data_IF_866896404299
#
_entry.id   IF_866896404299
#
_cell.length_a   1.000
_cell.length_b   1.000
_cell.length_c   1.000
_cell.angle_alpha   90.00
_cell.angle_beta   90.00
_cell.angle_gamma   90.00
#
_symmetry.space_group_name_H-M   'P 1'
#
loop_
_entity.id
_entity.type
_entity.pdbx_description
1 polymer ?
#
# COMPACT_ATOMS: atom_id res chain seq x y z
N UNK A 1 -16.48 27.79 23.79
CA UNK A 1 -17.09 26.49 22.51
C UNK A 1 -16.97 25.12 23.25
N UNK A 2 -18.02 24.61 23.11
CA UNK A 2 -18.20 23.27 23.81
C UNK A 2 -17.15 22.63 22.53
N UNK A 3 -17.07 21.11 23.64
CA UNK A 3 -16.11 20.47 22.72
C UNK A 3 -16.70 19.27 21.79
N UNK A 4 -16.17 18.84 20.90
CA UNK A 4 -16.47 17.65 20.34
C UNK A 4 -17.21 16.55 20.81
N UNK A 5 -16.67 16.23 22.40
CA UNK A 5 -16.75 15.05 23.16
C UNK A 5 -18.00 15.36 24.05
N UNK A 6 -18.66 16.82 24.13
CA UNK A 6 -20.04 17.37 25.09
C UNK A 6 -20.95 17.16 24.14
N UNK A 7 -20.71 17.68 22.27
CA UNK A 7 -21.82 17.57 21.74
C UNK A 7 -22.26 16.04 21.83
N UNK A 8 -21.33 14.96 21.43
CA UNK A 8 -21.61 13.38 21.12
C UNK A 8 -22.63 13.09 22.64
N UNK A 9 -21.93 13.89 23.58
CA UNK A 9 -22.96 13.18 25.06
C UNK A 9 -23.61 13.79 25.14
N UNK A 10 -24.50 15.12 24.71
CA UNK A 10 -25.80 15.73 24.23
C UNK A 10 -26.64 14.95 23.49
N UNK A 11 -25.95 15.22 22.33
CA UNK A 11 -26.84 13.72 21.32
C UNK A 11 -27.26 12.63 21.47
N UNK A 12 -26.86 11.77 22.11
CA UNK A 12 -26.94 10.11 22.87
C UNK A 12 -27.37 10.38 24.22
N UNK A 13 -27.57 11.63 24.97
CA UNK A 13 -28.07 11.73 26.44
C UNK A 13 -27.34 10.75 27.78
N UNK A 14 -25.86 11.03 27.05
CA UNK A 14 -25.12 10.23 28.10
C UNK A 14 -24.69 11.08 28.96
N UNK A 15 -24.74 10.55 30.14
CA UNK A 15 -24.05 10.74 31.50
C UNK A 15 -22.88 11.46 31.79
N UNK A 16 -23.41 12.92 31.94
CA UNK A 16 -21.93 13.73 32.34
C UNK A 16 -21.20 13.34 33.43
N UNK A 17 -21.20 12.60 34.19
CA UNK A 17 -20.16 11.40 34.96
C UNK A 17 -19.40 10.58 33.59
N UNK A 18 -20.18 9.80 32.97
CA UNK A 18 -19.54 8.92 31.96
C UNK A 18 -18.18 9.49 31.21
N UNK A 19 -18.77 11.09 31.01
CA UNK A 19 -17.89 12.24 29.52
C UNK A 19 -16.76 12.53 31.25
N UNK A 20 -16.77 12.69 32.21
CA UNK A 20 -15.56 12.91 32.79
C UNK A 20 -14.53 12.33 33.39
N UNK A 21 -15.19 10.58 33.57
CA UNK A 21 -14.94 10.06 33.66
C UNK A 21 -13.62 9.10 32.07
N UNK A 22 -14.47 9.41 31.57
CA UNK A 22 -14.11 9.14 29.85
C UNK A 22 -12.50 9.38 29.32
N UNK A 23 -12.70 11.21 29.92
CA UNK A 23 -11.36 12.49 29.87
C UNK A 23 -10.50 12.04 30.73
N UNK A 24 -10.74 11.49 31.96
CA UNK A 24 -9.72 11.10 32.97
C UNK A 24 -9.09 9.64 32.57
N UNK A 25 -9.99 8.55 32.19
CA UNK A 25 -9.44 7.38 32.12
C UNK A 25 -8.08 7.57 31.26
N UNK A 26 -7.66 8.19 30.62
CA UNK A 26 -6.52 8.62 29.82
C UNK A 26 -5.33 8.45 30.34
N UNK A 27 -5.48 8.75 31.66
CA UNK A 27 -4.32 8.72 32.98
C UNK A 27 -3.83 7.76 33.93
N UNK A 28 -5.00 6.85 34.08
CA UNK A 28 -4.78 5.87 34.67
C UNK A 28 -5.21 4.40 34.52
N UNK A 29 -4.56 3.31 35.36
CA UNK A 29 -4.77 2.08 34.89
C UNK A 29 -6.26 1.88 34.44
N UNK A 30 -6.37 0.51 33.38
CA UNK A 30 -7.62 0.22 32.85
C UNK A 30 -8.65 -0.25 33.47
N UNK A 31 -9.61 0.79 34.64
CA UNK A 31 -10.28 0.43 34.92
C UNK A 31 -12.28 0.74 34.75
N UNK A 32 -12.81 -0.06 35.05
CA UNK A 32 -14.26 -0.16 34.12
C UNK A 32 -15.19 0.56 34.98
N UNK A 33 -15.69 1.83 34.90
CA UNK A 33 -16.28 2.80 35.70
C UNK A 33 -18.15 2.72 35.10
N UNK A 34 -19.08 1.95 36.17
CA UNK A 34 -20.38 1.88 36.00
C UNK A 34 -21.27 2.86 36.73
N UNK A 35 -22.56 3.61 36.00
CA UNK A 35 -23.87 4.24 36.56
C UNK A 35 -24.67 3.26 36.65
N UNK A 36 -26.18 3.70 36.97
CA UNK A 36 -27.38 3.29 36.51
C UNK A 36 -27.51 2.79 35.44
N UNK A 37 -27.44 3.50 34.43
CA UNK A 37 -27.70 3.53 33.23
C UNK A 37 -26.64 3.82 31.95
N UNK A 38 -24.83 3.73 32.36
CA UNK A 38 -24.09 4.23 31.88
C UNK A 38 -23.13 3.29 32.41
N UNK A 39 -21.97 2.84 31.38
CA UNK A 39 -20.63 2.55 31.76
C UNK A 39 -19.44 2.96 30.88
N UNK A 40 -18.23 3.25 31.56
CA UNK A 40 -17.07 3.96 30.91
C UNK A 40 -16.04 2.87 30.96
N UNK A 41 -15.32 2.60 30.57
CA UNK A 41 -13.68 2.40 31.13
C UNK A 41 -12.80 2.18 29.49
N UNK A 42 -11.67 1.83 29.34
CA UNK A 42 -10.65 1.50 28.45
C UNK A 42 -10.77 -0.01 28.14
N UNK A 43 -10.78 -0.23 26.72
CA UNK A 43 -10.90 -1.59 26.48
C UNK A 43 -9.36 -1.55 26.14
N UNK A 44 -8.72 -2.28 26.65
CA UNK A 44 -7.70 -2.35 25.91
C UNK A 44 -7.53 -3.96 24.95
N UNK A 45 -6.07 -4.41 24.56
CA UNK A 45 -5.79 -4.77 23.73
C UNK A 45 -6.43 -6.05 24.09
N UNK A 46 -6.59 -6.88 25.02
CA UNK A 46 -7.07 -8.26 25.17
C UNK A 46 -8.12 -8.16 25.34
N UNK A 47 -9.02 -7.05 26.00
CA UNK A 47 -10.53 -7.09 26.31
C UNK A 47 -11.40 -7.11 24.73
N UNK A 48 -10.27 -6.22 24.20
CA UNK A 48 -10.97 -6.05 22.41
C UNK A 48 -11.17 -7.24 21.30
N UNK A 49 -9.81 -8.28 21.99
CA UNK A 49 -10.13 -9.17 21.08
C UNK A 49 -11.08 -10.34 21.62
N UNK A 50 -11.68 -10.12 23.19
CA UNK A 50 -12.64 -10.86 23.58
C UNK A 50 -14.24 -10.18 23.03
N UNK A 51 -14.26 -9.54 22.67
CA UNK A 51 -15.63 -9.22 21.54
C UNK A 51 -15.53 -9.55 20.00
N UNK A 52 -16.43 -10.11 19.56
CA UNK A 52 -16.28 -10.43 17.85
C UNK A 52 -16.22 -9.50 17.01
N UNK A 53 -16.81 -8.48 17.31
CA UNK A 53 -16.65 -7.92 16.42
C UNK A 53 -15.63 -6.16 15.83
N UNK A 54 -14.88 -6.29 17.34
CA UNK A 54 -14.23 -5.57 17.60
C UNK A 54 -12.95 -6.67 17.16
N UNK A 55 -13.15 -7.83 17.58
CA UNK A 55 -11.21 -8.12 16.65
C UNK A 55 -11.57 -8.74 15.18
N UNK A 56 -12.66 -8.84 14.46
CA UNK A 56 -12.80 -8.66 13.15
C UNK A 56 -12.53 -7.21 12.35
N UNK A 57 -12.74 -6.29 13.14
CA UNK A 57 -12.00 -5.09 12.88
C UNK A 57 -10.43 -4.72 13.14
N UNK A 58 -10.20 -5.40 13.94
CA UNK A 58 -8.81 -5.56 14.19
C UNK A 58 -7.78 -6.58 13.00
N UNK A 59 -8.21 -8.03 13.09
CA UNK A 59 -7.93 -8.84 12.01
C UNK A 59 -7.72 -8.03 10.84
N UNK A 60 -9.28 -7.23 10.32
CA UNK A 60 -9.28 -6.48 9.04
C UNK A 60 -8.02 -5.65 8.85
N UNK A 61 -8.08 -4.81 9.51
CA UNK A 61 -6.91 -3.14 9.85
C UNK A 61 -5.63 -4.25 9.97
N UNK A 62 -5.38 -5.13 10.57
CA UNK A 62 -4.10 -5.68 10.27
C UNK A 62 -3.88 -6.65 8.72
N UNK A 63 -5.26 -7.11 7.79
CA UNK A 63 -4.58 -7.71 6.77
C UNK A 63 -4.05 -7.07 6.06
N UNK A 64 -3.35 -7.69 5.23
CA UNK A 64 -2.55 -7.09 3.99
C UNK A 64 -3.30 -6.64 2.82
N UNK A 65 -4.79 -6.78 2.72
CA UNK A 65 -5.74 -6.48 1.75
C UNK A 65 -6.10 -5.15 2.17
N UNK A 66 -5.99 -4.90 3.21
CA UNK A 66 -6.43 -3.39 3.79
C UNK A 66 -5.40 -2.27 4.21
N UNK A 67 -4.20 -3.17 4.70
CA UNK A 67 -3.12 -1.71 4.30
C UNK A 67 -2.55 -1.80 2.93
N UNK A 68 -2.85 -2.66 2.07
CA UNK A 68 -2.26 -2.31 0.34
C UNK A 68 -3.31 -1.59 -0.71
N UNK A 69 -4.48 -2.26 -0.40
CA UNK A 69 -5.59 -1.65 -1.31
C UNK A 69 -6.81 -0.62 -1.16
N UNK A 70 -6.39 0.13 0.05
CA UNK A 70 -6.88 1.48 0.53
C UNK A 70 -6.12 2.77 -0.40
N UNK A 71 -4.84 2.37 -1.01
CA UNK A 71 -4.03 3.09 -1.61
C UNK A 71 -4.77 3.72 -3.10
N UNK A 72 -5.09 5.19 -3.18
CA UNK A 72 -5.97 5.42 -4.29
C UNK A 72 -4.95 5.42 -5.81
N UNK A 73 -5.35 5.17 -6.61
CA UNK A 73 -4.83 5.53 -8.39
C UNK A 73 -3.48 5.72 -8.16
N UNK A 74 -1.78 5.54 -8.45
CA UNK A 74 -0.82 6.25 -8.30
C UNK A 74 -0.37 5.80 -9.43
N UNK A 75 1.26 6.49 -10.00
CA UNK A 75 1.88 6.28 -10.95
C UNK A 75 3.23 6.12 -10.69
N UNK A 76 3.65 4.96 -10.75
CA UNK A 76 5.61 4.70 -10.44
C UNK A 76 6.06 4.87 -12.23
N UNK A 77 7.09 5.86 -12.39
CA UNK A 77 7.47 6.15 -14.16
C UNK A 77 9.12 6.50 -13.72
N UNK A 78 10.18 5.76 -14.83
CA UNK A 78 11.71 6.26 -14.85
C UNK A 78 11.55 7.48 -15.88
N UNK A 79 10.41 7.68 -16.42
CA UNK A 79 11.06 8.77 -17.71
C UNK A 79 9.63 9.87 -17.37
N UNK A 80 9.49 10.70 -18.35
CA UNK A 80 8.74 12.20 -17.96
C UNK A 80 7.64 11.65 -18.97
N UNK A 81 6.31 11.55 -19.14
CA UNK A 81 5.35 11.53 -19.86
C UNK A 81 4.02 12.45 -19.99
N UNK A 82 2.65 12.64 -20.96
CA UNK A 82 2.34 13.76 -20.89
C UNK A 82 1.85 14.13 -19.76
N UNK A 83 0.81 13.22 -18.97
CA UNK A 83 0.24 13.14 -17.32
C UNK A 83 1.26 14.14 -16.40
N UNK A 84 2.46 13.63 -16.18
CA UNK A 84 3.89 14.13 -15.45
C UNK A 84 5.19 14.42 -16.36
N UNK A 85 5.44 15.58 -17.00
CA UNK A 85 6.12 16.16 -17.56
C UNK A 85 7.77 16.28 -16.66
N UNK A 86 7.57 15.88 -15.21
CA UNK A 86 8.77 16.15 -14.24
C UNK A 86 9.66 15.45 -14.53
N UNK A 87 11.06 15.83 -14.37
CA UNK A 87 12.09 15.14 -14.87
C UNK A 87 12.48 14.19 -13.64
N UNK A 88 13.18 13.05 -14.05
CA UNK A 88 13.13 11.74 -13.44
C UNK A 88 14.68 12.18 -12.72
N UNK A 89 15.03 11.43 -11.93
CA UNK A 89 16.35 10.72 -11.40
C UNK A 89 17.09 9.92 -11.93
N UNK A 90 17.94 10.07 -12.48
CA UNK A 90 19.05 9.16 -13.58
C UNK A 90 18.39 7.46 -13.43
N UNK A 91 18.97 6.61 -14.12
CA UNK A 91 18.79 5.13 -13.53
C UNK A 91 20.47 4.92 -12.81
N UNK A 92 20.36 3.89 -11.88
CA UNK A 92 21.47 2.83 -11.67
C UNK A 92 22.54 2.71 -13.19
N UNK A 93 23.83 2.75 -12.94
CA UNK A 93 24.66 2.87 -14.28
C UNK A 93 25.16 1.21 -14.51
N UNK A 94 24.21 0.42 -13.75
CA UNK A 94 24.15 -0.82 -14.16
C UNK A 94 22.72 -1.22 -14.87
N UNK A 95 21.94 -0.12 -15.33
CA UNK A 95 20.81 -0.59 -16.28
C UNK A 95 21.12 0.39 -17.83
N UNK A 96 20.74 -0.49 -18.74
CA UNK A 96 20.82 0.69 -19.91
C UNK A 96 20.18 1.92 -19.67
N UNK A 97 20.60 2.87 -20.55
CA UNK A 97 19.73 4.36 -20.31
C UNK A 97 18.51 4.88 -20.97
N UNK A 98 18.43 3.43 -21.91
CA UNK A 98 17.43 3.16 -23.03
C UNK A 98 16.20 2.47 -22.00
N UNK A 99 16.56 1.76 -20.93
CA UNK A 99 15.82 1.24 -19.98
C UNK A 99 14.06 2.13 -19.85
N UNK A 100 13.15 1.76 -19.69
CA UNK A 100 11.86 2.39 -19.30
C UNK A 100 11.06 1.38 -18.23
N UNK A 101 10.83 2.18 -17.15
CA UNK A 101 9.78 1.47 -16.18
C UNK A 101 8.83 2.44 -15.69
N UNK A 102 7.41 1.80 -16.19
CA UNK A 102 6.24 2.37 -16.25
C UNK A 102 5.36 1.93 -15.48
N UNK A 103 4.64 2.46 -14.53
CA UNK A 103 3.34 0.89 -13.89
C UNK A 103 2.44 1.92 -13.22
N UNK A 104 0.99 1.60 -13.67
CA UNK A 104 -0.40 2.42 -12.47
C UNK A 104 -0.75 1.38 -11.75
N UNK A 105 -1.07 2.22 -10.91
CA UNK A 105 -1.75 0.88 -10.34
C UNK A 105 -3.03 1.89 -9.36
N UNK A 106 -4.24 0.52 -9.15
CA UNK A 106 -5.66 0.92 -8.76
C UNK A 106 -5.53 0.18 -7.47
N UNK A 107 -6.00 0.41 -6.43
CA UNK A 107 -6.51 -0.38 -5.15
C UNK A 107 -5.40 -2.24 -4.93
N UNK A 108 -4.11 -1.21 -4.86
CA UNK A 108 -2.76 -1.92 -4.69
C UNK A 108 -2.78 -3.12 -5.99
N UNK A 109 -3.66 -3.65 -7.19
CA UNK A 109 -3.49 -4.14 -7.93
C UNK A 109 -2.65 -3.16 -9.55
N UNK A 110 -1.86 -3.68 -10.33
CA UNK A 110 -1.16 -3.39 -11.32
C UNK A 110 -2.16 -3.65 -12.72
N UNK A 111 -2.70 -2.37 -13.10
CA UNK A 111 -3.63 -1.74 -13.94
C UNK A 111 -3.09 -1.57 -15.63
N UNK A 112 -1.82 -1.13 -15.72
CA UNK A 112 -1.25 -0.62 -16.60
C UNK A 112 0.33 -0.96 -16.62
N UNK A 113 1.29 -1.50 -17.53
CA UNK A 113 2.82 -1.50 -17.43
C UNK A 113 3.45 -1.15 -18.88
N UNK A 114 4.67 -0.82 -18.94
CA UNK A 114 5.07 -0.17 -19.82
C UNK A 114 6.70 -0.48 -19.02
N UNK A 115 7.44 -1.85 -19.19
CA UNK A 115 8.44 -2.58 -19.06
C UNK A 115 9.87 -2.91 -20.40
N UNK A 116 10.56 -1.93 -20.50
CA UNK A 116 11.21 -2.06 -21.47
C UNK A 116 12.75 -1.78 -21.42
N UNK A 117 14.07 -2.55 -21.93
CA UNK A 117 14.97 -2.18 -21.91
C UNK A 117 15.46 -1.79 -22.95
N UNK A 118 15.20 -2.07 -24.54
CA UNK A 118 15.82 -1.62 -25.58
C UNK A 118 15.54 -0.16 -26.07
N UNK A 119 16.54 0.18 -26.67
CA UNK A 119 16.39 1.44 -27.40
C UNK A 119 15.72 1.37 -28.57
N UNK A 120 15.36 0.15 -29.52
CA UNK A 120 14.98 -0.19 -30.55
C UNK A 120 13.37 -0.19 -30.17
N UNK A 121 12.45 0.87 -30.67
CA UNK A 121 11.42 0.91 -30.74
C UNK A 121 9.91 -0.11 -30.26
N UNK A 122 10.51 -1.30 -31.72
CA UNK A 122 9.29 -2.38 -31.88
C UNK A 122 9.98 -3.37 -30.95
N UNK A 123 11.47 -3.41 -30.28
CA UNK A 123 11.48 -4.46 -29.25
C UNK A 123 11.13 -3.99 -28.05
N UNK A 124 10.92 -2.69 -27.89
CA UNK A 124 10.73 -2.33 -26.87
C UNK A 124 9.01 -1.97 -26.05
N UNK A 125 8.18 -1.99 -27.19
CA UNK A 125 6.80 -2.14 -27.13
C UNK A 125 6.30 -3.60 -26.85
N UNK A 126 7.53 -4.77 -27.85
CA UNK A 126 7.27 -5.91 -27.94
C UNK A 126 7.21 -6.28 -26.35
N UNK A 127 8.54 -5.96 -25.84
CA UNK A 127 9.04 -6.00 -24.01
C UNK A 127 8.08 -5.86 -22.99
N UNK A 128 7.25 -4.34 -23.56
CA UNK A 128 6.43 -3.86 -22.83
C UNK A 128 5.54 -5.09 -22.83
N UNK A 129 4.44 -5.07 -24.19
CA UNK A 129 3.47 -5.90 -23.98
C UNK A 129 3.78 -7.22 -23.45
N UNK A 130 4.78 -8.16 -23.39
CA UNK A 130 5.03 -9.25 -23.09
C UNK A 130 5.05 -9.26 -21.43
N UNK A 131 5.37 -8.38 -20.98
CA UNK A 131 5.72 -7.72 -19.38
C UNK A 131 4.53 -7.28 -18.89
N UNK A 132 3.61 -7.06 -19.74
CA UNK A 132 2.24 -6.48 -19.19
C UNK A 132 1.29 -7.55 -19.30
N UNK A 133 1.28 -8.34 -20.07
CA UNK A 133 -0.08 -9.68 -19.87
C UNK A 133 0.77 -10.31 -18.50
N UNK A 134 1.97 -10.54 -17.97
CA UNK A 134 2.19 -11.07 -16.74
C UNK A 134 1.92 -10.37 -15.59
N UNK A 135 1.91 -9.11 -15.71
CA UNK A 135 1.82 -7.86 -14.61
C UNK A 135 0.23 -7.97 -14.48
N UNK A 136 -0.37 -7.33 -16.04
CA UNK A 136 -2.41 -7.23 -15.48
C UNK A 136 -2.52 -7.83 -14.49
N UNK A 137 -3.39 -6.77 -13.77
CA UNK A 137 -4.37 -7.54 -12.54
C UNK A 137 -3.42 -8.00 -10.75
N UNK A 138 -2.22 -8.01 -11.23
CA UNK A 138 -1.69 -8.54 -9.70
C UNK A 138 -1.53 -7.54 -8.71
N UNK A 139 -1.54 -7.82 -7.52
CA UNK A 139 -0.91 -7.03 -6.52
C UNK A 139 -0.02 -6.56 -6.58
N UNK A 140 0.65 -5.66 -6.23
CA UNK A 140 2.27 -4.83 -6.07
C UNK A 140 2.62 -5.81 -4.89
N UNK A 141 2.00 -6.15 -4.02
CA UNK A 141 2.75 -6.54 -2.51
C UNK A 141 2.51 -7.39 -2.51
N UNK A 142 2.09 -8.48 -3.36
CA UNK A 142 2.25 -10.20 -3.72
C UNK A 142 3.22 -10.35 -4.56
N UNK A 143 4.05 -9.34 -5.02
CA UNK A 143 5.39 -9.66 -5.91
C UNK A 143 6.59 -9.65 -5.22
N UNK A 144 7.12 -10.66 -4.76
CA UNK A 144 8.22 -10.97 -4.10
C UNK A 144 9.51 -10.57 -5.18
N UNK A 145 10.86 -10.29 -4.55
CA UNK A 145 12.10 -9.92 -5.78
C UNK A 145 12.20 -11.27 -6.92
N UNK A 146 12.26 -12.26 -5.75
CA UNK A 146 12.56 -14.06 -6.89
C UNK A 146 11.11 -14.06 -7.94
N UNK A 147 10.30 -13.24 -8.12
CA UNK A 147 9.10 -13.16 -9.05
C UNK A 147 9.53 -12.10 -10.05
N UNK A 148 9.90 -10.88 -9.47
CA UNK A 148 10.33 -9.87 -10.63
C UNK A 148 11.41 -10.44 -11.54
N UNK A 149 12.28 -10.80 -10.36
CA UNK A 149 13.81 -11.70 -11.61
C UNK A 149 13.42 -12.43 -12.51
N UNK A 150 12.30 -13.58 -12.23
CA UNK A 150 12.37 -14.50 -12.89
C UNK A 150 10.91 -14.16 -14.28
N UNK A 151 9.97 -13.11 -14.11
CA UNK A 151 9.43 -12.31 -14.92
C UNK A 151 9.87 -11.46 -16.00
N UNK A 152 10.78 -10.93 -15.32
CA UNK A 152 12.11 -9.77 -15.98
C UNK A 152 12.57 -10.97 -17.23
N UNK A 153 13.04 -11.66 -16.60
CA UNK A 153 14.19 -12.42 -17.26
C UNK A 153 13.51 -13.50 -18.45
N UNK A 154 12.18 -13.78 -18.43
CA UNK A 154 11.38 -14.70 -18.62
C UNK A 154 10.85 -14.11 -20.05
N UNK A 155 10.37 -12.58 -19.77
CA UNK A 155 9.58 -11.93 -20.51
C UNK A 155 10.30 -10.44 -21.26
N UNK A 156 11.51 -10.39 -20.80
CA UNK A 156 12.62 -9.34 -21.92
C UNK A 156 12.86 -10.15 -23.26
N UNK A 157 12.93 -11.17 -23.05
CA UNK A 157 13.11 -11.95 -23.99
C UNK A 157 14.92 -12.22 -24.39
N UNK A 158 15.28 -13.27 -24.90
CA UNK A 158 16.58 -14.26 -25.07
C UNK A 158 17.74 -13.22 -25.18
N UNK A 159 17.36 -12.01 -26.05
CA UNK A 159 18.80 -10.97 -26.39
C UNK A 159 18.87 -10.09 -25.46
N UNK A 160 18.33 -10.02 -24.06
CA UNK A 160 18.28 -9.38 -23.26
C UNK A 160 19.35 -9.96 -22.14
N UNK A 161 20.56 -9.25 -22.03
CA UNK A 161 21.46 -10.16 -21.03
C UNK A 161 21.03 -10.39 -19.63
N UNK A 162 20.87 -11.95 -18.65
CA UNK A 162 20.21 -11.79 -17.79
C UNK A 162 20.69 -10.87 -16.56
N UNK A 163 22.24 -10.89 -16.67
CA UNK A 163 22.52 -9.63 -15.34
C UNK A 163 21.74 -8.20 -15.35
N UNK A 164 20.93 -7.97 -17.07
CA UNK A 164 20.62 -6.62 -16.46
C UNK A 164 19.00 -6.66 -16.43
N UNK A 165 18.43 -7.81 -16.52
CA UNK A 165 16.89 -8.61 -15.99
C UNK A 165 17.23 -8.37 -14.52
N UNK A 166 18.22 -8.65 -13.73
CA UNK A 166 18.41 -8.73 -12.58
C UNK A 166 18.24 -7.79 -11.84
N UNK A 167 19.12 -6.60 -12.69
CA UNK A 167 19.42 -5.60 -11.94
C UNK A 167 18.31 -5.01 -11.93
N UNK A 168 17.45 -5.01 -13.37
CA UNK A 168 16.19 -4.02 -13.23
C UNK A 168 15.29 -4.39 -12.12
N UNK A 169 15.44 -5.98 -12.04
CA UNK A 169 14.19 -6.85 -11.28
C UNK A 169 14.80 -6.02 -9.54
N UNK A 170 16.07 -5.99 -8.76
CA UNK A 170 16.12 -5.17 -7.96
C UNK A 170 16.52 -3.79 -7.68
N UNK A 171 16.48 -3.13 -9.00
CA UNK A 171 15.73 -1.93 -9.07
C UNK A 171 14.62 -1.69 -8.80
N UNK A 172 13.50 -2.74 -9.03
CA UNK A 172 12.33 -2.01 -9.17
C UNK A 172 11.46 -2.56 -7.88
N UNK A 173 12.47 -3.84 -7.30
CA UNK A 173 12.06 -4.32 -5.87
C UNK A 173 12.90 -3.20 -4.68
N UNK A 174 13.81 -2.40 -5.02
CA UNK A 174 14.05 -1.78 -4.36
C UNK A 174 13.29 -0.62 -4.09
N UNK A 175 12.52 0.02 -4.92
CA UNK A 175 11.79 0.78 -4.85
C UNK A 175 10.34 0.84 -4.58
N UNK A 176 9.98 -0.47 -4.69
CA UNK A 176 8.31 -1.29 -4.87
C UNK A 176 8.17 -2.41 -3.90
N UNK A 177 9.21 -3.00 -3.42
CA UNK A 177 8.75 -4.05 -2.41
C UNK A 177 9.35 -3.38 -1.14
N UNK A 178 8.85 -3.38 -0.18
CA UNK A 178 8.63 -3.08 1.66
C UNK A 178 9.14 -4.29 1.83
#
# INVERSE_FOLDING_TARGET
MEGIMEQFARLYQVSPDAVRRAQRAHANEPELYAGADWVAGVVGAQEGYGELEIRKGIDELRSLEWKYTQTPQFTFSTFPFEEDPRQRPGLPESLPPSTRVFLRLKHGAIIESEISVSSDSNVASEQACRVHEVLNGRKLHEIQLSQWDQLLTDRLGADVEATVAHELARFIGSKLCA
#
